data_IF_371731428564
#
_entry.id   IF_371731428564
#
_cell.length_a   1.000
_cell.length_b   1.000
_cell.length_c   1.000
_cell.angle_alpha   90.00
_cell.angle_beta   90.00
_cell.angle_gamma   90.00
#
_symmetry.space_group_name_H-M   'P 1'
#
loop_
_entity.id
_entity.type
_entity.pdbx_description
1 polymer ?
#
# COMPACT_ATOMS: atom_id res chain seq x y z
N UNK A 1 25.78 -14.84 -25.11
CA UNK A 1 24.71 -13.45 -25.08
C UNK A 1 23.25 -14.05 -24.98
N UNK A 2 22.28 -13.57 -24.02
CA UNK A 2 20.80 -13.51 -23.67
C UNK A 2 20.36 -12.53 -24.16
N UNK A 3 19.41 -12.40 -25.27
CA UNK A 3 18.68 -10.96 -25.57
C UNK A 3 17.75 -10.48 -23.65
N UNK A 4 17.94 -10.11 -22.75
CA UNK A 4 17.09 -9.46 -22.21
C UNK A 4 15.80 -8.62 -22.83
N UNK A 5 14.79 -9.19 -23.62
CA UNK A 5 13.58 -8.24 -23.90
C UNK A 5 13.27 -7.91 -22.81
N UNK A 6 13.37 -6.44 -22.69
CA UNK A 6 13.13 -5.73 -21.38
C UNK A 6 11.48 -5.16 -22.12
N UNK A 7 10.52 -5.85 -21.82
CA UNK A 7 9.10 -5.54 -21.55
C UNK A 7 8.98 -4.58 -21.41
N UNK A 8 8.70 -3.34 -21.65
CA UNK A 8 8.16 -2.40 -20.83
C UNK A 8 6.53 -1.99 -21.02
N UNK A 9 5.87 -2.77 -20.08
CA UNK A 9 4.96 -2.74 -20.07
C UNK A 9 3.87 -1.89 -20.73
N UNK A 10 2.87 -2.17 -21.22
CA UNK A 10 1.98 -0.78 -21.78
C UNK A 10 1.75 0.21 -20.95
N UNK A 11 1.58 1.27 -21.14
CA UNK A 11 1.46 2.56 -19.81
C UNK A 11 0.38 2.88 -19.89
N UNK A 12 -0.56 1.97 -19.31
CA UNK A 12 -1.82 2.00 -18.57
C UNK A 12 -1.75 0.11 -18.23
N UNK A 13 -0.99 -0.62 -18.25
CA UNK A 13 -0.89 -2.19 -17.83
C UNK A 13 -1.92 -2.17 -16.56
N UNK A 14 -2.41 -3.16 -15.76
CA UNK A 14 -2.22 -3.93 -14.68
C UNK A 14 -1.26 -3.19 -13.73
N UNK A 15 -0.24 -4.09 -14.18
CA UNK A 15 0.94 -3.97 -13.47
C UNK A 15 1.25 -2.79 -13.16
N UNK A 16 2.10 -1.59 -14.41
CA UNK A 16 1.99 -0.76 -14.13
C UNK A 16 1.27 -0.02 -13.08
N UNK A 17 -0.04 0.27 -12.90
CA UNK A 17 -0.57 0.92 -12.31
C UNK A 17 -0.57 0.29 -10.65
N UNK A 18 -0.22 -1.08 -10.95
CA UNK A 18 0.32 -1.58 -9.46
C UNK A 18 1.62 -0.90 -8.91
N UNK A 19 2.36 -0.54 -9.99
CA UNK A 19 3.77 0.15 -9.77
C UNK A 19 3.43 1.22 -9.66
N UNK A 20 2.58 2.01 -9.89
CA UNK A 20 2.24 3.49 -9.95
C UNK A 20 1.92 3.61 -8.17
N UNK A 21 1.34 2.64 -7.78
CA UNK A 21 0.35 2.83 -6.36
C UNK A 21 1.31 2.00 -5.17
N UNK A 22 2.28 1.81 -5.72
CA UNK A 22 3.28 0.89 -4.25
C UNK A 22 4.70 2.09 -4.70
N UNK A 23 4.63 2.92 -5.88
CA UNK A 23 5.83 3.96 -5.73
C UNK A 23 5.09 5.21 -4.65
N UNK A 24 4.06 5.26 -4.80
CA UNK A 24 2.59 6.31 -4.39
C UNK A 24 2.82 6.12 -2.60
N UNK A 25 2.89 4.92 -2.29
CA UNK A 25 2.53 4.34 -0.63
C UNK A 25 4.22 4.91 -0.12
N UNK A 26 5.18 4.31 -0.87
CA UNK A 26 6.58 4.51 -0.51
C UNK A 26 6.92 5.56 -0.39
N UNK A 27 6.80 6.76 -1.30
CA UNK A 27 7.23 7.96 -1.49
C UNK A 27 5.87 8.53 -0.14
N UNK A 28 4.68 8.72 0.37
CA UNK A 28 4.11 9.27 1.11
C UNK A 28 5.04 8.69 2.71
N UNK A 29 5.33 7.33 3.04
CA UNK A 29 5.86 6.50 3.87
C UNK A 29 6.95 7.11 4.04
N UNK A 30 7.71 7.68 3.08
CA UNK A 30 9.32 8.62 3.20
C UNK A 30 9.14 9.85 3.36
N UNK A 31 8.11 10.83 3.39
CA UNK A 31 7.05 12.42 3.79
C UNK A 31 7.73 12.30 5.21
N UNK A 32 8.53 13.71 5.44
CA UNK A 32 8.32 14.39 6.74
C UNK A 32 6.77 14.56 6.98
N UNK A 33 6.83 13.99 8.66
CA UNK A 33 5.06 13.87 9.39
C UNK A 33 4.31 13.10 8.72
N UNK A 34 5.06 12.09 8.23
CA UNK A 34 3.87 10.81 8.17
C UNK A 34 3.41 10.02 9.10
N UNK A 35 2.63 10.53 9.91
CA UNK A 35 1.79 9.95 10.65
C UNK A 35 0.73 8.78 10.34
N UNK A 36 0.00 7.92 11.90
CA UNK A 36 -0.74 7.24 11.52
C UNK A 36 -1.83 7.55 10.94
N UNK A 37 -2.60 8.83 11.15
CA UNK A 37 -4.06 9.42 9.68
C UNK A 37 -3.21 9.54 8.14
N UNK A 38 -2.06 9.75 8.58
CA UNK A 38 -1.35 10.01 6.83
C UNK A 38 -1.48 8.41 6.30
N UNK A 39 -0.84 7.15 7.09
CA UNK A 39 -0.46 5.97 6.60
C UNK A 39 -2.13 5.04 6.25
N UNK A 40 -3.10 5.22 7.09
CA UNK A 40 -4.45 5.19 7.23
C UNK A 40 -5.08 5.83 6.27
N UNK A 41 -4.82 7.43 5.92
CA UNK A 41 -5.90 7.54 4.36
C UNK A 41 -5.02 7.14 2.75
N UNK A 42 -4.05 7.29 2.97
CA UNK A 42 -2.79 6.55 1.71
C UNK A 42 -3.31 5.33 1.18
N UNK A 43 -2.95 4.30 2.65
CA UNK A 43 -3.34 2.64 2.65
C UNK A 43 -5.56 2.45 2.09
N UNK A 44 -6.03 3.23 2.78
CA UNK A 44 -7.29 3.31 2.11
C UNK A 44 -7.37 3.75 0.82
N UNK A 45 -7.04 4.86 0.12
CA UNK A 45 -7.19 5.29 -1.39
C UNK A 45 -6.67 4.32 -1.90
N UNK A 46 -5.61 3.38 -1.91
CA UNK A 46 -5.03 2.16 -3.02
C UNK A 46 -6.11 1.16 -2.68
N UNK A 47 -6.50 0.92 -1.38
CA UNK A 47 -7.45 -0.20 -1.08
C UNK A 47 -8.32 0.13 -1.91
N UNK A 48 -9.19 1.48 -1.90
CA UNK A 48 -10.03 1.84 -2.99
C UNK A 48 -10.01 1.16 -4.47
N UNK A 49 -8.78 1.47 -4.51
CA UNK A 49 -8.01 1.56 -6.11
C UNK A 49 -8.12 -0.23 -5.95
N UNK A 50 -7.71 -1.15 -5.01
CA UNK A 50 -7.49 -2.69 -5.79
C UNK A 50 -8.52 -3.26 -5.53
N UNK A 51 -9.96 -2.39 -4.84
CA UNK A 51 -11.45 -2.87 -4.70
C UNK A 51 -11.34 -3.42 -3.07
N UNK A 52 -12.00 -2.71 -2.27
CA UNK A 52 -12.44 -2.61 -1.05
C UNK A 52 -12.95 -3.86 -0.46
N UNK A 53 -13.96 -4.99 -1.00
CA UNK A 53 -13.90 -6.14 -0.58
C UNK A 53 -13.04 -7.30 -0.13
N UNK A 54 -12.90 -6.80 -1.90
CA UNK A 54 -11.43 -8.28 -1.89
C UNK A 54 -9.97 -7.81 -0.39
N UNK A 55 -9.82 -6.94 -0.09
CA UNK A 55 -9.16 -6.59 0.96
C UNK A 55 -9.69 -6.56 2.34
N UNK A 56 -10.68 -6.08 2.35
CA UNK A 56 -11.38 -6.32 3.98
C UNK A 56 -11.23 -7.82 3.60
N UNK A 57 -11.78 -8.25 2.91
CA UNK A 57 -12.16 -10.46 3.22
C UNK A 57 -10.20 -10.77 3.44
N UNK A 58 -9.31 -10.39 2.86
CA UNK A 58 -8.13 -10.95 2.94
C UNK A 58 -7.66 -10.39 4.57
N UNK A 59 -8.30 -9.19 4.97
CA UNK A 59 -7.55 -8.68 6.18
C UNK A 59 -8.44 -10.04 7.28
N UNK A 60 -9.87 -10.12 6.66
CA UNK A 60 -10.73 -11.15 7.92
C UNK A 60 -11.44 -10.61 8.92
N UNK A 61 -12.16 -9.08 7.88
CA UNK A 61 -12.81 -8.15 8.84
C UNK A 61 -13.88 -7.51 7.75
N UNK A 62 -15.06 -6.73 8.20
CA UNK A 62 -15.82 -6.44 7.02
C UNK A 62 -15.30 -5.41 6.98
N UNK A 63 -15.87 -4.79 5.10
CA UNK A 63 -15.48 -3.88 4.53
C UNK A 63 -15.65 -2.61 5.59
N UNK A 64 -17.17 -2.30 5.91
CA UNK A 64 -17.19 -1.09 7.21
C UNK A 64 -15.96 -0.89 8.00
N UNK A 65 -15.72 -2.05 8.80
CA UNK A 65 -14.40 -2.20 9.78
C UNK A 65 -13.66 -1.55 9.00
N UNK A 66 -12.82 -2.22 8.03
CA UNK A 66 -11.59 -1.76 7.67
C UNK A 66 -11.62 0.17 6.90
N UNK A 67 -13.01 0.13 6.22
CA UNK A 67 -12.90 1.44 6.07
C UNK A 67 -12.63 2.73 7.26
N UNK A 68 -13.41 2.38 8.30
CA UNK A 68 -13.16 2.94 9.58
C UNK A 68 -11.62 2.97 10.66
N UNK A 69 -11.46 1.59 10.15
CA UNK A 69 -9.94 1.44 10.59
C UNK A 69 -8.76 3.02 9.89
N UNK A 70 -8.85 2.57 8.45
CA UNK A 70 -7.72 2.92 7.25
C UNK A 70 -8.59 4.74 7.66
N UNK A 71 -9.66 5.20 7.96
CA UNK A 71 -10.20 6.56 7.78
C UNK A 71 -9.86 7.08 9.29
N UNK A 72 -9.64 6.55 10.18
CA UNK A 72 -9.16 7.06 11.75
C UNK A 72 -10.56 6.91 12.13
N UNK A 73 -11.52 6.89 12.03
CA UNK A 73 -12.65 6.47 12.64
C UNK A 73 -13.02 5.34 13.92
N UNK A 74 -11.53 4.48 13.90
CA UNK A 74 -11.42 3.79 14.85
C UNK A 74 -9.88 3.19 14.94
N UNK A 75 -9.41 2.58 15.97
CA UNK A 75 -7.88 2.59 15.82
C UNK A 75 -7.22 1.77 14.28
N UNK A 76 -5.86 2.42 14.56
CA UNK A 76 -5.53 1.69 13.03
C UNK A 76 -4.47 0.59 14.10
N UNK A 77 -4.36 -0.77 14.11
CA UNK A 77 -3.31 -1.64 14.14
C UNK A 77 -2.26 -2.25 13.27
N UNK A 78 -1.09 -2.46 13.67
CA UNK A 78 -0.56 -2.84 12.93
C UNK A 78 -0.77 -3.99 11.66
N UNK A 79 -1.58 -5.12 12.61
CA UNK A 79 -2.11 -5.95 11.59
C UNK A 79 -2.85 -5.88 10.62
N UNK A 80 -3.88 -4.94 10.85
CA UNK A 80 -4.55 -3.75 9.56
C UNK A 80 -3.89 -3.65 8.60
N UNK A 81 -2.64 -3.00 8.69
CA UNK A 81 -1.36 -2.33 7.80
C UNK A 81 -0.91 -3.62 7.30
N UNK A 82 -0.42 -4.76 8.04
CA UNK A 82 0.37 -5.64 7.50
C UNK A 82 -0.44 -6.15 6.53
N UNK A 83 -2.27 -6.73 6.85
CA UNK A 83 -3.00 -7.19 6.09
C UNK A 83 -3.38 -6.64 4.87
N UNK A 84 -3.50 -4.98 4.72
CA UNK A 84 -3.81 -4.67 3.58
C UNK A 84 -2.47 -4.48 2.71
N UNK A 85 -1.49 -4.34 2.89
CA UNK A 85 -0.06 -4.18 2.44
C UNK A 85 -0.40 -5.97 2.16
N UNK A 86 0.05 -6.66 2.65
CA UNK A 86 -0.16 -8.15 1.84
C UNK A 86 -1.33 -8.52 0.91
N UNK A 87 -2.40 -7.76 1.12
CA UNK A 87 -3.48 -7.94 0.48
C UNK A 87 -3.00 -7.18 -1.41
N UNK A 88 -2.53 -6.25 -1.33
CA UNK A 88 -2.29 -5.98 -2.39
C UNK A 88 -0.63 -6.40 -2.94
N UNK A 89 -0.16 -7.01 -2.44
CA UNK A 89 0.77 -7.64 -2.71
C UNK A 89 2.28 -6.94 -2.57
N UNK A 90 2.23 -5.96 -1.56
CA UNK A 90 2.95 -5.66 -0.77
C UNK A 90 3.77 -5.30 0.27
N UNK A 91 5.56 -5.50 0.35
CA UNK A 91 6.00 -5.65 0.92
C UNK A 91 6.74 -4.24 2.21
N UNK A 92 6.13 -4.51 3.28
CA UNK A 92 6.79 -3.33 4.58
C UNK A 92 8.07 -3.64 4.53
N UNK A 93 8.72 -2.95 4.33
CA UNK A 93 10.85 -2.67 4.83
C UNK A 93 10.70 -2.04 5.92
N UNK A 94 11.67 -2.43 6.80
CA UNK A 94 12.55 -1.36 8.20
C UNK A 94 13.61 -1.68 7.48
N UNK A 95 14.26 -0.50 7.47
CA UNK A 95 15.70 0.12 6.87
C UNK A 95 16.01 1.38 8.05
N UNK A 96 17.57 0.79 8.19
CA UNK A 96 18.55 1.69 9.19
C UNK A 96 18.10 3.36 8.34
N UNK A 97 17.80 4.25 9.30
CA UNK A 97 18.29 5.54 8.54
C UNK A 97 19.65 5.73 8.92
N UNK A 98 20.73 4.99 8.51
CA UNK A 98 21.69 5.30 8.06
C UNK A 98 22.24 6.70 7.11
N UNK A 99 21.77 8.20 7.65
CA UNK A 99 22.14 9.60 7.07
C UNK A 99 23.19 8.89 5.85
N UNK A 100 22.80 9.21 4.55
CA UNK A 100 23.81 9.09 3.34
C UNK A 100 24.77 10.18 3.83
N UNK A 101 25.77 10.06 4.00
CA UNK A 101 27.28 10.80 4.03
C UNK A 101 26.98 11.86 2.35
#
# INVERSE_FOLDING_TARGET
MSDIEFKIPPINSAAARDAERAEYLDVRMRMEGCDEPSIGRALLLVAELHGMSRIAQACGVSVVTLRRQLNGTRPLYLETVLGVMRAMNLQLRVEDRVTAD
#
